data_IF_025049436372
#
_entry.id   IF_025049436372
#
_cell.length_a   1.000
_cell.length_b   1.000
_cell.length_c   1.000
_cell.angle_alpha   90.00
_cell.angle_beta   90.00
_cell.angle_gamma   90.00
#
_symmetry.space_group_name_H-M   'P 1'
#
loop_
_entity.id
_entity.type
_entity.pdbx_description
1 polymer ?
#
# COMPACT_ATOMS: atom_id res chain seq x y z
N UNK A 1 10.25 -6.29 -11.72
CA UNK A 1 10.97 -4.69 -12.50
C UNK A 1 12.63 -4.45 -11.90
N UNK A 2 13.40 -3.98 -13.24
CA UNK A 2 14.45 -3.17 -12.19
C UNK A 2 14.04 -1.90 -12.47
N UNK A 3 14.24 -1.21 -11.83
CA UNK A 3 14.79 0.90 -12.06
C UNK A 3 15.88 1.02 -12.85
N UNK A 4 16.72 0.34 -12.25
CA UNK A 4 17.95 0.72 -13.59
C UNK A 4 17.84 0.30 -15.01
N UNK A 5 17.56 -1.00 -15.11
CA UNK A 5 17.39 -1.32 -16.48
C UNK A 5 15.89 -0.78 -17.34
N UNK A 6 15.05 -0.24 -16.28
CA UNK A 6 13.98 0.24 -16.56
C UNK A 6 12.94 -0.89 -18.03
N UNK A 7 13.41 -2.42 -17.13
CA UNK A 7 12.64 -3.53 -17.41
C UNK A 7 11.33 -3.99 -16.75
N UNK A 8 10.28 -4.73 -17.60
CA UNK A 8 9.23 -5.00 -16.96
C UNK A 8 7.97 -4.16 -16.26
N UNK A 9 8.29 -3.48 -16.12
CA UNK A 9 7.11 -2.55 -14.66
C UNK A 9 6.31 -3.41 -14.21
N UNK A 10 6.93 -4.82 -13.95
CA UNK A 10 6.03 -6.06 -13.44
C UNK A 10 5.70 -5.78 -12.19
N UNK A 11 4.63 -6.06 -11.54
CA UNK A 11 4.72 -5.96 -9.73
C UNK A 11 3.54 -7.05 -9.51
N UNK A 12 3.33 -7.08 -7.99
CA UNK A 12 2.25 -8.16 -7.73
C UNK A 12 1.36 -7.51 -7.52
N UNK A 13 0.34 -7.55 -8.84
CA UNK A 13 -0.70 -6.38 -8.82
C UNK A 13 -1.81 -7.79 -8.40
N UNK A 14 -2.34 -7.21 -7.38
CA UNK A 14 -3.64 -8.20 -6.79
C UNK A 14 -5.10 -7.52 -6.94
N UNK A 15 -5.37 -8.27 -7.74
CA UNK A 15 -6.74 -7.34 -8.36
C UNK A 15 -7.53 -8.86 -8.24
N UNK A 16 -8.95 -8.33 -8.48
CA UNK A 16 -10.13 -9.05 -9.41
C UNK A 16 -10.05 -8.80 -10.93
N UNK A 17 -10.49 -10.24 -11.90
CA UNK A 17 -10.45 -9.76 -13.05
C UNK A 17 -11.84 -8.60 -13.13
N UNK A 18 -10.94 -7.45 -14.09
CA UNK A 18 -11.82 -6.26 -14.23
C UNK A 18 -12.16 -5.42 -12.86
N UNK A 19 -11.54 -5.67 -11.86
CA UNK A 19 -11.67 -4.64 -10.75
C UNK A 19 -11.09 -3.60 -11.40
N UNK A 20 -11.46 -2.25 -10.59
CA UNK A 20 -11.04 -0.94 -10.31
C UNK A 20 -10.05 -0.48 -9.74
N UNK A 21 -9.29 -1.28 -9.03
CA UNK A 21 -8.19 -1.04 -8.57
C UNK A 21 -7.22 -2.11 -8.45
N UNK A 22 -5.65 -1.95 -8.36
CA UNK A 22 -4.98 -3.10 -7.85
C UNK A 22 -4.32 -3.05 -6.48
N UNK A 23 -3.94 -4.14 -5.75
CA UNK A 23 -2.92 -3.62 -4.61
C UNK A 23 -1.43 -4.15 -4.91
N UNK A 24 -0.67 -3.61 -4.29
CA UNK A 24 -0.12 -3.96 -4.32
C UNK A 24 1.39 -4.23 -3.45
N UNK A 25 2.08 -4.61 -2.70
CA UNK A 25 3.19 -4.17 -1.84
C UNK A 25 4.30 -2.99 -2.28
N UNK A 26 4.49 -2.21 -1.93
CA UNK A 26 5.86 -0.96 -2.26
C UNK A 26 7.07 -1.34 -1.53
N UNK A 27 7.58 -1.04 -2.49
CA UNK A 27 9.25 -1.14 -2.26
C UNK A 27 9.96 -0.03 -2.27
N UNK A 28 9.28 0.86 -2.73
CA UNK A 28 9.70 2.25 -2.45
C UNK A 28 9.06 3.52 -1.67
N UNK A 29 9.16 4.70 -2.09
CA UNK A 29 8.50 5.48 -1.68
C UNK A 29 6.86 5.87 -1.31
N UNK A 30 6.29 6.28 -1.25
CA UNK A 30 4.96 6.91 -1.53
C UNK A 30 4.88 7.79 -2.72
N UNK A 31 3.80 7.60 -3.90
CA UNK A 31 4.50 8.37 -5.26
C UNK A 31 5.66 7.96 -6.08
N UNK A 32 6.32 7.17 -5.78
CA UNK A 32 7.23 6.44 -6.78
C UNK A 32 6.60 5.78 -7.89
N UNK A 33 7.21 6.07 -9.52
CA UNK A 33 6.07 5.31 -10.08
C UNK A 33 6.74 3.86 -10.46
N UNK A 34 8.12 3.42 -9.78
CA UNK A 34 8.22 2.33 -9.34
C UNK A 34 7.59 1.67 -8.26
N UNK A 35 6.90 1.19 -8.36
CA UNK A 35 5.76 0.68 -6.90
C UNK A 35 6.85 -0.51 -6.02
N UNK A 36 7.25 -1.23 -7.19
CA UNK A 36 8.25 -2.51 -6.29
C UNK A 36 9.21 -3.12 -7.46
N UNK A 37 10.48 -3.18 -6.49
CA UNK A 37 11.41 -3.47 -7.55
C UNK A 37 11.73 -5.40 -6.78
N UNK A 38 11.61 -6.17 -7.42
CA UNK A 38 11.78 -7.41 -7.51
C UNK A 38 12.89 -7.74 -6.53
N UNK A 39 13.78 -6.69 -6.72
CA UNK A 39 15.37 -7.28 -5.70
C UNK A 39 15.62 -6.52 -4.27
N UNK A 40 14.15 -5.62 -4.25
CA UNK A 40 14.47 -4.85 -2.51
C UNK A 40 13.91 -6.22 -1.78
N UNK A 41 14.75 -5.49 -0.57
CA UNK A 41 14.20 -6.29 0.68
C UNK A 41 13.33 -5.77 1.51
N UNK A 42 13.07 -4.53 1.07
CA UNK A 42 12.01 -4.24 2.50
C UNK A 42 10.84 -3.85 2.21
N UNK A 43 9.72 -3.44 2.40
CA UNK A 43 8.48 -3.45 2.21
C UNK A 43 8.04 -2.32 2.89
N UNK A 44 7.32 -0.76 2.28
CA UNK A 44 6.66 0.45 2.85
C UNK A 44 6.16 0.58 3.21
N UNK A 45 4.84 -0.21 2.74
CA UNK A 45 4.06 -0.22 2.85
C UNK A 45 2.74 -1.29 1.61
N UNK A 46 1.51 -1.36 1.54
CA UNK A 46 0.54 -1.95 0.55
C UNK A 46 -0.03 -0.91 0.21
N UNK A 47 0.12 -0.56 -1.31
CA UNK A 47 -0.55 0.20 -1.88
C UNK A 47 -1.59 0.11 -2.58
N UNK A 48 -2.80 0.92 -2.54
CA UNK A 48 -3.74 0.68 -3.67
C UNK A 48 -2.89 1.58 -5.35
N UNK A 49 -3.38 0.83 -6.22
CA UNK A 49 -2.43 1.53 -7.87
C UNK A 49 -4.22 1.19 -8.23
N UNK A 50 -3.99 2.68 -9.46
CA UNK A 50 -4.87 2.50 -10.43
C UNK A 50 -4.27 2.48 -11.85
N UNK A 51 -3.51 3.20 -11.94
CA UNK A 51 -2.55 3.10 -13.59
C UNK A 51 -0.86 3.40 -13.22
N UNK A 52 -0.16 2.51 -12.70
CA UNK A 52 1.71 2.25 -12.29
C UNK A 52 2.10 2.45 -13.42
N UNK A 53 2.97 3.41 -13.46
CA UNK A 53 3.96 3.92 -14.55
C UNK A 53 4.86 4.62 -14.02
N UNK A 54 6.19 4.31 -14.52
CA UNK A 54 7.12 4.77 -14.04
C UNK A 54 7.19 5.85 -15.40
N UNK A 55 6.91 6.50 -16.18
CA UNK A 55 6.89 7.86 -16.66
C UNK A 55 5.84 9.02 -16.28
N UNK A 56 4.58 8.46 -15.76
CA UNK A 56 3.74 8.98 -15.23
C UNK A 56 3.05 9.59 -14.24
N UNK A 57 3.54 8.46 -13.17
CA UNK A 57 3.05 7.99 -11.97
C UNK A 57 2.11 7.08 -11.67
N UNK A 58 1.62 6.75 -10.90
CA UNK A 58 0.61 6.23 -10.40
C UNK A 58 -0.33 8.17 -9.93
N UNK A 59 -2.05 7.53 -9.74
CA UNK A 59 -2.85 8.75 -8.89
C UNK A 59 -4.01 7.97 -8.06
N UNK A 60 -4.53 9.14 -6.73
CA UNK A 60 -5.14 8.53 -5.97
C UNK A 60 -4.35 7.56 -4.68
N UNK A 61 -3.55 7.77 -4.85
CA UNK A 61 -2.82 6.28 -3.97
C UNK A 61 -2.89 6.95 -2.66
N UNK A 62 -3.09 5.81 -1.60
CA UNK A 62 -2.64 6.02 -0.42
C UNK A 62 -2.39 4.05 0.17
N UNK A 63 -1.75 4.18 1.13
CA UNK A 63 -0.95 3.08 1.69
C UNK A 63 -0.93 2.71 3.20
N UNK A 64 -1.12 1.55 3.46
CA UNK A 64 -1.29 0.96 4.92
C UNK A 64 -0.32 0.53 4.79
N UNK A 65 0.32 -0.11 6.11
CA UNK A 65 1.47 -0.62 7.08
C UNK A 65 0.82 -0.97 8.41
N UNK A 66 1.05 -2.49 8.92
CA UNK A 66 0.79 -2.89 10.13
C UNK A 66 2.57 -2.62 10.80
N UNK A 67 2.74 -2.25 12.07
CA UNK A 67 3.80 -1.77 12.96
C UNK A 67 3.56 -2.27 14.19
N UNK A 68 4.60 -2.77 14.93
CA UNK A 68 4.21 -2.66 16.48
C UNK A 68 5.47 -2.24 17.29
N UNK A 69 5.04 -1.96 18.39
CA UNK A 69 6.04 -1.25 19.60
C UNK A 69 5.64 0.51 19.18
N UNK A 70 7.12 1.08 18.92
CA UNK A 70 6.82 2.54 18.64
C UNK A 70 6.48 2.65 17.18
N UNK A 71 5.96 3.90 16.96
CA UNK A 71 5.43 4.28 15.64
C UNK A 71 6.33 5.36 15.67
N UNK A 72 7.24 4.67 14.27
CA UNK A 72 7.83 5.52 12.81
C UNK A 72 6.91 6.10 12.31
N UNK A 73 7.24 7.85 12.07
CA UNK A 73 6.67 8.52 11.19
C UNK A 73 6.90 8.64 9.89
N UNK A 74 8.17 8.59 9.53
CA UNK A 74 9.27 8.08 8.39
C UNK A 74 9.14 7.06 7.74
N UNK A 75 8.41 6.80 6.34
CA UNK A 75 8.19 5.64 5.94
C UNK A 75 9.46 4.56 5.48
N UNK A 76 10.81 4.95 5.70
CA UNK A 76 12.12 4.90 4.79
C UNK A 76 12.91 4.12 6.38
N UNK A 77 12.13 4.52 7.50
CA UNK A 77 12.74 4.00 8.78
C UNK A 77 12.33 2.93 9.39
N UNK A 78 10.66 3.34 8.89
CA UNK A 78 9.41 2.15 9.17
C UNK A 78 9.40 1.23 7.91
N UNK A 79 9.83 1.05 7.23
CA UNK A 79 10.04 -0.01 6.27
C UNK A 79 10.87 -1.76 6.70
N UNK A 80 9.63 -2.55 6.46
CA UNK A 80 9.74 -3.84 7.42
C UNK A 80 10.95 -4.95 6.08
N UNK A 81 11.98 -5.71 6.60
CA UNK A 81 12.45 -6.67 6.21
C UNK A 81 11.28 -7.78 5.92
N UNK A 82 11.82 -8.36 4.19
CA UNK A 82 10.75 -9.29 3.75
C UNK A 82 11.57 -10.40 2.97
N UNK A 83 10.95 -11.86 2.81
CA UNK A 83 12.05 -12.10 2.13
C UNK A 83 10.79 -13.20 0.77
N UNK A 84 11.03 -13.37 -0.04
CA UNK A 84 10.34 -13.96 -1.35
C UNK A 84 10.11 -15.55 -0.61
N UNK A 85 11.30 -15.77 -0.39
CA UNK A 85 10.78 -17.47 0.15
C UNK A 85 9.84 -17.27 1.25
N UNK A 86 9.01 -16.33 1.76
CA UNK A 86 7.75 -16.35 2.63
C UNK A 86 6.74 -15.71 1.97
N UNK A 87 6.89 -15.16 1.01
CA UNK A 87 5.99 -14.26 -0.16
C UNK A 87 5.55 -15.65 -0.45
N UNK A 88 3.68 -15.27 -0.66
CA UNK A 88 2.90 -15.23 -1.88
C UNK A 88 2.45 -14.83 -2.51
N UNK A 89 1.84 -14.75 -3.57
CA UNK A 89 1.86 -13.31 -4.90
C UNK A 89 0.96 -14.15 -5.68
N UNK A 90 -0.26 -14.45 -5.34
CA UNK A 90 -1.12 -14.99 -6.54
C UNK A 90 -1.55 -13.95 -7.20
N UNK A 91 -2.50 -13.64 -8.51
CA UNK A 91 -3.71 -12.67 -8.73
C UNK A 91 -4.58 -12.52 -7.58
N UNK A 92 -5.35 -13.31 -7.01
CA UNK A 92 -6.35 -12.82 -5.81
C UNK A 92 -5.95 -13.07 -4.66
N UNK A 93 -4.37 -12.94 -4.66
CA UNK A 93 -4.14 -13.47 -2.89
C UNK A 93 -2.43 -13.11 -3.02
N UNK A 94 -2.46 -11.79 -1.58
CA UNK A 94 -1.28 -11.49 -0.75
C UNK A 94 -1.01 -11.97 0.19
N UNK A 95 0.41 -12.97 0.43
CA UNK A 95 0.70 -13.10 1.51
C UNK A 95 2.25 -12.69 1.92
N UNK A 96 2.65 -12.03 3.32
CA UNK A 96 4.32 -11.40 3.68
C UNK A 96 4.15 -11.69 5.16
N UNK A 97 5.23 -12.11 5.45
CA UNK A 97 5.47 -11.62 6.77
C UNK A 97 6.77 -10.41 6.88
N UNK A 98 6.59 -9.50 7.68
CA UNK A 98 7.00 -8.52 7.98
C UNK A 98 7.83 -8.57 9.30
N UNK A 99 8.99 -9.13 8.69
CA UNK A 99 10.32 -9.31 9.84
C UNK A 99 10.88 -8.39 10.91
N UNK A 100 10.61 -6.90 10.57
CA UNK A 100 10.61 -6.04 11.69
C UNK A 100 9.79 -5.72 12.61
N UNK A 101 8.61 -6.42 12.45
CA UNK A 101 7.33 -6.26 13.39
C UNK A 101 6.56 -7.22 13.87
N UNK A 102 7.33 -8.42 13.11
CA UNK A 102 7.05 -9.88 13.81
C UNK A 102 4.85 -9.92 13.18
N UNK A 103 5.02 -9.70 11.92
CA UNK A 103 3.53 -9.13 11.83
C UNK A 103 3.78 -10.38 10.42
N UNK A 104 2.46 -11.38 10.31
CA UNK A 104 2.07 -11.38 8.77
C UNK A 104 0.68 -10.25 8.69
N UNK A 105 1.25 -10.19 6.99
CA UNK A 105 0.34 -9.18 6.50
C UNK A 105 -1.05 -10.30 5.31
N UNK A 106 -1.87 -10.50 4.93
CA UNK A 106 -2.71 -10.88 4.14
C UNK A 106 -3.56 -10.28 3.62
N UNK A 107 -3.35 -10.22 1.98
CA UNK A 107 -4.68 -9.22 1.35
C UNK A 107 -5.30 -9.88 0.56
N UNK A 108 -6.57 -9.96 0.32
CA UNK A 108 -7.50 -10.40 -0.94
C UNK A 108 -8.28 -9.23 -1.23
N UNK A 109 -8.53 -9.38 -3.00
CA UNK A 109 -8.86 -7.87 -3.39
C UNK A 109 -10.92 -8.33 -3.72
N UNK A 110 -11.28 -7.18 -3.80
CA UNK A 110 -12.41 -7.65 -4.52
C UNK A 110 -12.93 -6.18 -5.46
N UNK A 111 -13.64 -6.24 -6.36
CA UNK A 111 -13.80 -5.55 -7.64
C UNK A 111 -13.35 -3.83 -7.34
N UNK A 112 -13.51 -3.12 -5.90
CA UNK A 112 -13.47 -1.97 -5.80
C UNK A 112 -13.06 -1.73 -4.20
N UNK A 113 -12.53 -2.68 -3.67
CA UNK A 113 -11.77 -2.59 -2.38
C UNK A 113 -10.89 -3.86 -2.45
N UNK A 114 -10.22 -4.05 -1.12
CA UNK A 114 -9.42 -5.33 -0.59
C UNK A 114 -10.17 -5.62 0.65
N UNK A 115 -9.81 -6.35 1.35
CA UNK A 115 -9.66 -7.12 2.54
C UNK A 115 -8.39 -7.10 3.24
N UNK A 116 -8.08 -6.80 4.08
CA UNK A 116 -6.43 -6.71 4.95
C UNK A 116 -6.90 -7.82 5.93
N UNK A 117 -6.08 -8.79 6.29
CA UNK A 117 -5.71 -9.33 7.74
C UNK A 117 -4.65 -9.09 8.33
N UNK A 118 -3.96 -8.58 9.31
CA UNK A 118 -2.76 -8.26 9.78
C UNK A 118 -2.94 -9.35 11.26
N UNK A 119 -1.88 -10.21 11.22
CA UNK A 119 -1.75 -11.33 12.72
C UNK A 119 -0.43 -10.32 13.18
N UNK A 120 -0.83 -9.46 14.58
CA UNK A 120 0.54 -9.66 15.05
C UNK A 120 0.58 -10.18 16.58
N UNK A 121 1.79 -10.11 16.72
CA UNK A 121 2.05 -10.53 18.02
C UNK A 121 1.48 -9.63 19.25
N UNK A 122 1.79 -10.46 20.36
CA UNK A 122 1.69 -9.91 22.01
C UNK A 122 2.10 -8.63 22.03
N UNK A 123 1.97 -7.30 21.36
CA UNK A 123 2.23 -6.39 21.74
C UNK A 123 1.74 -5.20 20.75
N UNK A 124 2.11 -3.75 21.35
CA UNK A 124 1.45 -2.90 21.00
C UNK A 124 1.47 -2.63 19.64
N UNK A 125 -0.16 -2.72 18.86
CA UNK A 125 -0.08 -2.84 17.42
C UNK A 125 -0.87 -1.90 16.95
N UNK A 126 -0.48 -1.42 15.21
CA UNK A 126 -0.89 0.11 14.99
C UNK A 126 -0.64 -0.56 13.55
N UNK A 127 -1.67 -0.03 12.53
CA UNK A 127 -2.12 0.53 11.20
C UNK A 127 -1.45 1.44 10.98
N UNK A 128 -0.56 2.31 10.59
CA UNK A 128 -0.15 3.28 9.33
C UNK A 128 -1.16 3.87 8.55
N UNK A 129 -1.41 4.86 8.29
CA UNK A 129 -2.10 5.12 7.04
C UNK A 129 -1.75 6.53 6.22
N UNK A 130 -0.35 6.02 5.72
CA UNK A 130 0.11 7.17 4.23
C UNK A 130 -0.87 7.66 3.12
N UNK A 131 -1.37 8.94 3.21
CA UNK A 131 -1.92 9.52 2.42
C UNK A 131 -0.92 10.47 1.68
N UNK A 132 -0.91 10.99 0.26
CA UNK A 132 -0.01 11.50 -0.43
C UNK A 132 0.33 12.61 0.78
N UNK A 133 1.47 13.51 1.03
CA UNK A 133 1.75 14.63 1.93
C UNK A 133 1.41 15.57 1.48
N UNK A 134 0.68 16.23 -0.16
CA UNK A 134 0.45 16.85 -0.32
C UNK A 134 -1.73 17.14 -0.30
N UNK A 135 -2.43 17.81 0.41
CA UNK A 135 -3.82 18.12 -0.23
C UNK A 135 -4.43 16.88 0.19
N UNK A 136 -4.13 15.72 0.82
CA UNK A 136 -4.37 14.58 1.76
C UNK A 136 -5.40 15.27 2.82
N UNK A 137 -6.42 14.41 2.83
CA UNK A 137 -7.26 14.54 4.48
C UNK A 137 -7.22 13.37 5.12
N UNK A 138 -7.47 13.10 6.29
CA UNK A 138 -8.19 12.21 6.92
C UNK A 138 -8.53 11.95 8.03
N UNK A 139 -9.90 11.69 8.68
CA UNK A 139 -10.71 11.89 9.35
C UNK A 139 -10.32 10.45 10.16
N UNK A 140 -10.42 10.10 11.84
CA UNK A 140 -10.91 9.06 12.03
C UNK A 140 -12.13 8.93 13.11
N UNK A 141 -12.58 8.15 12.81
CA UNK A 141 -14.11 7.92 13.54
C UNK A 141 -14.91 6.43 14.25
N UNK A 142 -13.87 6.75 15.25
CA UNK A 142 -13.52 5.78 16.54
C UNK A 142 -14.89 4.84 16.83
N UNK A 143 -16.28 5.89 16.93
CA UNK A 143 -17.05 5.16 17.00
C UNK A 143 -17.74 4.39 16.37
N UNK A 144 -17.51 4.65 15.05
CA UNK A 144 -17.63 3.85 13.63
C UNK A 144 -16.82 2.86 13.43
N UNK A 145 -15.19 2.45 14.13
CA UNK A 145 -14.65 2.04 13.59
C UNK A 145 -13.60 1.58 12.20
N UNK A 146 -13.54 3.43 11.95
CA UNK A 146 -13.81 3.70 10.11
C UNK A 146 -12.71 4.93 10.20
N UNK A 147 -11.80 4.72 9.40
CA UNK A 147 -11.09 6.07 8.79
C UNK A 147 -11.78 6.42 7.19
N UNK A 148 -11.94 7.73 7.28
CA UNK A 148 -11.87 8.04 5.57
C UNK A 148 -11.14 9.18 5.35
N UNK A 149 -10.97 9.54 4.40
CA UNK A 149 -10.07 10.37 3.96
C UNK A 149 -10.15 10.73 2.54
N UNK A 150 -9.56 11.45 1.88
CA UNK A 150 -9.13 11.44 0.10
C UNK A 150 -7.32 11.93 0.40
N UNK A 151 -6.81 11.48 -1.32
CA UNK A 151 -5.80 11.85 -1.76
C UNK A 151 -6.21 12.67 -3.37
N UNK A 152 -5.24 13.65 -3.53
CA UNK A 152 -5.43 14.67 -4.56
C UNK A 152 -3.99 14.46 -5.41
N UNK A 153 -2.88 13.15 -4.96
CA UNK A 153 -2.25 13.15 -5.88
C UNK A 153 -2.20 12.26 -7.46
N UNK A 154 -2.25 13.18 -7.96
CA UNK A 154 -2.28 12.89 -9.32
C UNK A 154 -0.84 13.56 -10.03
N UNK A 155 -0.61 13.17 -10.97
CA UNK A 155 0.48 13.42 -12.34
C UNK A 155 0.41 14.22 -13.62
N UNK A 156 -0.59 14.89 -13.16
CA UNK A 156 -1.67 15.70 -14.29
C UNK A 156 -2.48 15.23 -14.90
N UNK A 157 -3.29 15.93 -15.50
CA UNK A 157 -4.34 15.26 -17.03
C UNK A 157 -5.25 15.30 -16.26
N UNK A 158 -5.85 15.50 -15.07
CA UNK A 158 -6.93 15.76 -14.12
C UNK A 158 -7.72 16.98 -13.81
N UNK A 159 -9.04 16.48 -13.73
CA UNK A 159 -9.47 18.29 -13.30
C UNK A 159 -8.96 19.01 -11.77
N UNK A 160 -9.50 20.22 -11.75
CA UNK A 160 -8.56 20.94 -10.46
C UNK A 160 -8.41 20.12 -9.26
N UNK A 161 -9.91 19.78 -9.19
CA UNK A 161 -10.59 19.56 -7.66
C UNK A 161 -10.61 17.84 -7.73
N UNK A 162 -9.91 17.08 -8.55
CA UNK A 162 -9.56 15.68 -8.24
C UNK A 162 -9.11 15.51 -7.05
N UNK A 163 -10.27 14.35 -6.86
CA UNK A 163 -9.83 13.32 -5.30
C UNK A 163 -10.12 11.94 -5.32
N UNK A 164 -9.29 10.77 -4.97
CA UNK A 164 -9.32 9.98 -4.94
C UNK A 164 -9.91 9.67 -3.51
N UNK A 165 -10.85 9.34 -3.03
CA UNK A 165 -11.69 8.93 -1.77
C UNK A 165 -11.41 7.22 -1.14
N UNK A 166 -11.14 7.59 0.16
CA UNK A 166 -11.19 5.84 0.59
C UNK A 166 -11.97 6.09 1.64
N UNK A 167 -12.12 4.55 2.22
CA UNK A 167 -12.69 4.19 3.43
C UNK A 167 -12.24 3.32 4.14
N UNK A 168 -11.19 2.97 5.36
CA UNK A 168 -10.95 1.87 6.05
C UNK A 168 -11.68 1.58 7.05
N UNK A 169 -12.50 0.41 7.08
CA UNK A 169 -13.38 -0.34 8.21
C UNK A 169 -12.13 -1.04 9.00
N UNK A 170 -12.27 -1.20 10.08
CA UNK A 170 -11.77 -2.28 11.41
C UNK A 170 -12.95 -3.00 11.82
N UNK A 171 -12.53 -4.25 12.21
CA UNK A 171 -13.50 -5.46 12.91
C UNK A 171 -13.54 -5.18 14.57
#
# INVERSE_FOLDING_TARGET
SNFELSTGNTYPAIAMPWGMNFWTPRTNKIGDGWQYTYTANKIYGFEQTHQPSPWINDYGQFSLMPVTGEVEMDERKRASWFSHKGEVALPHYYKVYLAEYDVVTEMAPTERAAMFRFTFPDADSYVVIDAYDRGSSIKVIPEENKIVGYTTRNSGGVPDNFKNYFVVEFD
#
